data_IF_942663487699
#
_entry.id   IF_942663487699
#
_cell.length_a   1.000
_cell.length_b   1.000
_cell.length_c   1.000
_cell.angle_alpha   90.00
_cell.angle_beta   90.00
_cell.angle_gamma   90.00
#
_symmetry.space_group_name_H-M   'P 1'
#
loop_
_entity.id
_entity.type
_entity.pdbx_description
1 polymer ?
#
# COMPACT_ATOMS: atom_id res chain seq x y z
N UNK A 1 -9.71 13.73 -36.27
CA UNK A 1 -9.96 14.02 -35.11
C UNK A 1 -8.22 14.34 -34.60
N UNK A 2 -7.51 15.46 -34.97
CA UNK A 2 -6.22 14.90 -34.68
C UNK A 2 -5.91 15.57 -33.20
N UNK A 3 -5.84 14.77 -32.53
CA UNK A 3 -5.03 14.37 -31.21
C UNK A 3 -3.77 15.44 -31.10
N UNK A 4 -3.68 17.09 -30.97
CA UNK A 4 -2.43 17.77 -30.58
C UNK A 4 -1.63 17.23 -29.38
N UNK A 5 -0.99 16.52 -29.88
CA UNK A 5 0.64 16.19 -28.96
C UNK A 5 0.70 17.42 -28.08
N UNK A 6 0.60 17.17 -26.78
CA UNK A 6 0.92 18.58 -26.14
C UNK A 6 1.88 18.68 -26.04
N UNK A 7 2.82 20.28 -25.85
CA UNK A 7 4.28 20.80 -26.01
C UNK A 7 4.55 20.46 -24.62
N UNK A 8 6.39 20.00 -24.46
CA UNK A 8 7.35 19.55 -23.74
C UNK A 8 6.96 20.55 -22.49
N UNK A 9 6.80 21.82 -22.81
CA UNK A 9 6.56 22.68 -21.70
C UNK A 9 5.56 22.53 -21.06
N UNK A 10 4.28 22.24 -21.62
CA UNK A 10 2.97 21.97 -20.93
C UNK A 10 3.15 20.43 -20.19
N UNK A 11 3.93 19.57 -20.34
CA UNK A 11 4.32 18.30 -19.62
C UNK A 11 5.09 18.60 -18.24
N UNK A 12 5.92 19.40 -18.32
CA UNK A 12 6.75 19.78 -17.42
C UNK A 12 5.61 20.57 -16.15
N UNK A 13 4.98 21.62 -16.47
CA UNK A 13 4.40 22.20 -15.94
C UNK A 13 3.08 21.78 -15.34
N UNK A 14 2.35 20.83 -15.68
CA UNK A 14 1.54 19.26 -15.57
C UNK A 14 2.24 18.84 -14.06
N UNK A 15 3.21 18.06 -14.49
CA UNK A 15 4.53 17.46 -13.62
C UNK A 15 4.72 18.05 -12.10
N UNK A 16 5.04 19.27 -12.71
CA UNK A 16 5.66 20.65 -11.38
C UNK A 16 4.25 20.69 -10.09
N UNK A 17 3.59 21.01 -11.36
CA UNK A 17 1.79 21.06 -10.59
C UNK A 17 1.42 19.59 -9.59
N UNK A 18 1.54 18.18 -9.97
CA UNK A 18 1.15 17.19 -9.53
C UNK A 18 1.68 16.80 -8.73
N UNK A 19 3.42 17.16 -8.36
CA UNK A 19 4.40 17.37 -7.28
C UNK A 19 4.13 18.43 -5.87
N UNK A 20 3.74 19.35 -6.24
CA UNK A 20 2.99 20.05 -5.64
C UNK A 20 2.10 20.01 -5.07
N UNK A 21 1.05 18.61 -4.66
CA UNK A 21 -0.19 18.81 -4.26
C UNK A 21 -0.15 18.20 -2.77
N UNK A 22 -0.01 18.31 -1.80
CA UNK A 22 -0.48 18.04 -0.63
C UNK A 22 -1.03 16.45 -1.01
N UNK A 23 -0.59 15.37 -0.80
CA UNK A 23 -1.11 14.09 -0.79
C UNK A 23 -2.36 13.96 0.23
N UNK A 24 -3.56 13.73 -0.31
CA UNK A 24 -4.63 13.54 0.21
C UNK A 24 -4.60 12.65 1.82
N UNK A 25 -5.44 12.83 2.80
CA UNK A 25 -5.60 11.59 3.67
C UNK A 25 -5.94 10.12 3.24
N UNK A 26 -6.60 9.92 2.27
CA UNK A 26 -7.27 9.46 0.99
C UNK A 26 -5.81 8.22 0.59
N UNK A 27 -5.07 9.34 -0.07
CA UNK A 27 -4.14 8.78 -0.56
C UNK A 27 -3.09 8.03 -0.30
N UNK A 28 -2.80 8.60 1.40
CA UNK A 28 -1.94 8.22 2.08
C UNK A 28 -2.58 6.45 2.96
N UNK A 29 -4.02 6.41 3.22
CA UNK A 29 -4.76 5.35 3.35
C UNK A 29 -4.47 4.24 1.90
N UNK A 30 -4.57 4.18 0.89
CA UNK A 30 -4.60 3.67 -0.41
C UNK A 30 -2.58 3.41 -0.11
N UNK A 31 -2.01 3.91 -0.41
CA UNK A 31 -0.41 3.57 -0.44
C UNK A 31 -0.14 2.88 0.79
N UNK A 32 -0.92 2.88 2.34
CA UNK A 32 -0.89 2.23 3.38
C UNK A 32 -0.99 0.76 3.11
N UNK A 33 -2.63 1.14 2.51
CA UNK A 33 -3.27 -0.43 2.04
C UNK A 33 -2.40 -0.94 1.18
N UNK A 34 -1.54 -0.34 0.06
CA UNK A 34 -1.11 -1.49 -0.89
C UNK A 34 0.36 -2.05 -0.58
N UNK A 35 0.97 -0.81 0.68
CA UNK A 35 2.51 -1.47 1.18
C UNK A 35 1.69 -2.53 2.36
N UNK A 36 0.86 -2.77 2.88
CA UNK A 36 0.89 -3.82 3.94
C UNK A 36 0.54 -5.22 2.69
N UNK A 37 -0.61 -4.98 1.84
CA UNK A 37 -0.54 -6.10 0.88
C UNK A 37 0.78 -6.71 0.35
N UNK A 38 1.81 -6.21 0.36
CA UNK A 38 2.76 -6.68 0.36
C UNK A 38 3.72 -7.28 1.36
N UNK A 39 3.69 -6.43 2.32
CA UNK A 39 4.63 -7.03 3.97
C UNK A 39 3.71 -8.12 3.94
N UNK A 40 2.26 -8.45 4.07
CA UNK A 40 1.50 -9.02 4.15
C UNK A 40 2.22 -10.91 3.38
N UNK A 41 2.16 -10.35 1.81
CA UNK A 41 2.64 -11.47 1.11
C UNK A 41 4.40 -12.12 1.20
N UNK A 42 5.03 -11.21 1.91
CA UNK A 42 6.55 -11.67 2.15
C UNK A 42 6.43 -12.24 3.61
N UNK A 43 5.30 -12.16 4.51
CA UNK A 43 5.59 -12.55 6.13
C UNK A 43 4.73 -13.99 5.70
N UNK A 44 4.08 -14.12 4.55
CA UNK A 44 3.30 -15.58 4.35
C UNK A 44 4.67 -16.61 3.61
N UNK A 45 5.36 -15.65 2.83
CA UNK A 45 6.46 -16.25 2.17
C UNK A 45 7.63 -16.77 3.24
N UNK A 46 7.89 -16.70 4.41
CA UNK A 46 8.55 -16.39 5.66
C UNK A 46 8.00 -17.61 6.38
N UNK A 47 6.64 -17.46 6.95
CA UNK A 47 5.75 -18.86 7.38
C UNK A 47 5.81 -19.95 6.64
N UNK A 48 6.25 -19.97 5.37
CA UNK A 48 6.31 -21.50 4.59
C UNK A 48 8.07 -21.70 4.58
N UNK A 49 8.96 -20.75 5.15
CA UNK A 49 10.21 -20.75 5.15
C UNK A 49 10.38 -21.01 6.82
N UNK A 50 9.97 -21.24 7.75
CA UNK A 50 9.54 -21.59 8.82
C UNK A 50 9.14 -23.02 9.21
N UNK A 51 8.32 -23.24 8.01
CA UNK A 51 7.84 -24.21 8.66
C UNK A 51 8.71 -25.33 7.93
N UNK A 52 9.34 -25.10 6.78
CA UNK A 52 10.67 -26.03 6.12
C UNK A 52 11.42 -25.74 6.89
N UNK A 53 12.20 -25.23 7.84
CA UNK A 53 13.47 -25.30 8.54
C UNK A 53 12.75 -26.29 9.84
N UNK A 54 11.55 -26.10 10.12
CA UNK A 54 10.93 -26.53 11.17
C UNK A 54 11.18 -25.81 12.86
N UNK A 55 11.07 -24.67 12.42
CA UNK A 55 11.61 -23.58 13.47
C UNK A 55 10.14 -22.82 13.98
N UNK A 56 9.55 -23.37 15.20
CA UNK A 56 8.23 -22.98 15.49
C UNK A 56 8.40 -21.49 16.13
N UNK A 57 9.53 -21.20 16.88
CA UNK A 57 9.50 -19.86 17.00
C UNK A 57 9.32 -18.52 16.52
N UNK A 58 10.29 -19.14 15.46
CA UNK A 58 10.52 -17.87 13.84
C UNK A 58 8.82 -18.36 13.12
N UNK A 59 8.35 -19.56 13.33
CA UNK A 59 7.15 -18.75 12.70
C UNK A 59 5.84 -18.17 13.38
N UNK A 60 5.56 -18.43 15.04
CA UNK A 60 5.18 -18.08 15.69
C UNK A 60 5.55 -16.24 15.68
N UNK A 61 6.47 -15.86 15.80
CA UNK A 61 6.86 -14.83 15.11
C UNK A 61 5.81 -13.75 13.76
N UNK A 62 6.51 -14.89 12.65
CA UNK A 62 6.04 -14.35 12.09
C UNK A 62 4.42 -14.45 11.45
N UNK A 63 3.86 -15.50 11.94
CA UNK A 63 2.33 -15.26 12.20
C UNK A 63 1.94 -14.23 12.72
N UNK A 64 1.99 -13.46 14.00
CA UNK A 64 1.90 -12.76 14.88
C UNK A 64 1.97 -11.24 13.63
N UNK A 65 3.16 -11.07 13.25
CA UNK A 65 3.47 -10.39 12.44
C UNK A 65 2.41 -9.92 11.45
N UNK A 66 1.95 -11.27 10.49
CA UNK A 66 1.30 -11.08 10.02
C UNK A 66 -0.48 -10.67 9.89
N UNK A 67 -0.92 -11.42 11.38
CA UNK A 67 -2.28 -10.81 11.80
C UNK A 67 -2.30 -9.45 11.81
N UNK A 68 -1.20 -9.10 12.56
CA UNK A 68 -0.89 -7.62 13.04
C UNK A 68 -1.28 -6.62 11.90
N UNK A 69 -0.41 -7.11 11.05
CA UNK A 69 -0.76 -6.29 9.22
C UNK A 69 -2.22 -6.48 8.85
N UNK A 70 -2.65 -7.59 8.68
CA UNK A 70 -4.31 -7.48 8.32
C UNK A 70 -4.80 -6.98 9.03
N UNK A 71 -5.02 -6.71 10.54
CA UNK A 71 -5.45 -5.72 11.49
C UNK A 71 -5.62 -4.76 10.64
N UNK A 72 -4.07 -3.80 11.11
CA UNK A 72 -4.55 -2.58 10.69
C UNK A 72 -4.87 -2.43 9.07
N UNK A 73 -4.34 -3.62 7.78
CA UNK A 73 -4.99 -3.07 6.52
C UNK A 73 -6.34 -2.93 6.63
N UNK A 74 -7.20 -4.12 7.37
CA UNK A 74 -8.97 -3.40 7.89
C UNK A 74 -9.20 -2.48 8.18
N UNK A 75 -8.14 -1.69 9.00
CA UNK A 75 -8.58 -0.46 9.69
C UNK A 75 -8.32 0.59 8.76
N UNK A 76 -7.34 0.32 7.81
CA UNK A 76 -6.67 1.80 6.80
C UNK A 76 -8.42 1.52 5.92
N UNK A 77 -8.67 0.13 5.42
CA UNK A 77 -9.46 0.26 4.57
C UNK A 77 -10.90 0.63 5.14
N UNK A 78 -11.26 0.65 6.20
CA UNK A 78 -12.75 1.15 6.78
C UNK A 78 -12.87 2.84 7.08
N UNK A 79 -11.68 3.49 7.34
CA UNK A 79 -10.69 4.83 7.24
C UNK A 79 -11.27 5.19 5.89
N UNK A 80 -10.35 4.82 4.76
CA UNK A 80 -10.63 5.05 3.38
C UNK A 80 -12.31 5.30 3.33
N UNK A 81 -12.89 3.99 3.10
CA UNK A 81 -14.59 3.62 2.86
C UNK A 81 -15.15 5.02 3.59
N UNK A 82 -15.15 5.41 5.12
CA UNK A 82 -15.54 6.34 5.83
C UNK A 82 -15.40 7.72 5.00
N UNK A 83 -14.27 8.22 4.18
CA UNK A 83 -13.83 8.75 3.51
C UNK A 83 -14.60 9.29 2.19
N UNK A 84 -15.19 7.93 1.61
CA UNK A 84 -15.38 8.02 0.64
C UNK A 84 -17.07 8.54 0.57
N UNK A 85 -17.45 8.21 1.45
CA UNK A 85 -19.04 8.09 1.72
C UNK A 85 -19.64 9.18 2.86
N UNK A 86 -18.64 10.13 2.63
CA UNK A 86 -18.40 11.55 3.36
C UNK A 86 -18.46 12.68 1.92
#
# INVERSE_FOLDING_TARGET
MDAKVPKLEEIYDRIEAEESREQSQADGYQWGIEYLQDVIKQLDKLEQRALEKNDPSFYNNVKLSAQRAREVEKELKNKLRNIRNN
#
